data_IF_401781634528
#
_entry.id   IF_401781634528
#
_cell.length_a   1.000
_cell.length_b   1.000
_cell.length_c   1.000
_cell.angle_alpha   90.00
_cell.angle_beta   90.00
_cell.angle_gamma   90.00
#
_symmetry.space_group_name_H-M   'P 1'
#
loop_
_entity.id
_entity.type
_entity.pdbx_description
1 polymer ?
#
# COMPACT_ATOMS: atom_id res chain seq x y z
N UNK A 1 5.28 -17.78 7.95
CA UNK A 1 6.25 -16.46 7.72
C UNK A 1 5.07 -15.44 7.27
N UNK A 2 5.39 -14.28 8.25
CA UNK A 2 4.77 -13.23 7.98
C UNK A 2 5.90 -12.42 7.25
N UNK A 3 5.10 -11.71 5.85
CA UNK A 3 5.71 -10.86 4.91
C UNK A 3 5.07 -9.16 5.07
N UNK A 4 5.97 -8.20 4.98
CA UNK A 4 5.60 -7.16 3.83
C UNK A 4 5.80 -6.61 2.95
N UNK A 5 4.35 -6.31 2.56
CA UNK A 5 3.46 -5.88 1.27
C UNK A 5 3.50 -4.55 1.03
N UNK A 6 3.88 -3.77 0.15
CA UNK A 6 3.41 -2.65 -0.32
C UNK A 6 2.98 -2.61 -1.18
N UNK A 7 1.47 -2.47 -1.46
CA UNK A 7 0.29 -1.95 -1.83
C UNK A 7 0.29 -0.85 -2.58
N UNK A 8 0.05 -0.94 -4.06
CA UNK A 8 0.13 0.14 -4.67
C UNK A 8 -1.47 0.44 -5.19
N UNK A 9 -1.73 1.41 -6.13
CA UNK A 9 -3.38 1.60 -6.04
C UNK A 9 -4.15 1.12 -7.01
N UNK A 10 -3.53 0.92 -8.05
CA UNK A 10 -3.83 -0.30 -8.93
C UNK A 10 -4.43 -1.91 -8.50
N UNK A 11 -3.66 -2.57 -7.43
CA UNK A 11 -4.00 -3.45 -6.65
C UNK A 11 -5.36 -3.26 -6.10
N UNK A 12 -5.40 -2.67 -5.18
CA UNK A 12 -6.48 -1.72 -4.35
C UNK A 12 -7.70 -1.37 -5.61
N UNK A 13 -7.67 -0.89 -6.46
CA UNK A 13 -9.08 -0.40 -7.34
C UNK A 13 -9.52 -1.84 -8.03
N UNK A 14 -8.41 -2.96 -8.59
CA UNK A 14 -8.53 -4.34 -9.16
C UNK A 14 -9.62 -5.25 -7.94
N UNK A 15 -9.02 -5.02 -7.21
CA UNK A 15 -9.25 -5.63 -5.98
C UNK A 15 -9.99 -5.82 -4.62
N UNK A 16 -10.88 -4.25 -4.22
CA UNK A 16 -11.23 -3.95 -3.07
C UNK A 16 -11.08 -4.08 -2.18
N UNK A 17 -11.64 -5.54 -1.83
CA UNK A 17 -10.95 -7.19 -0.90
C UNK A 17 -9.67 -7.58 -0.81
N UNK A 18 -8.92 -6.63 -1.19
CA UNK A 18 -7.59 -7.40 -1.26
C UNK A 18 -6.89 -7.55 0.05
N UNK A 19 -7.62 -5.98 0.81
CA UNK A 19 -6.64 -5.77 2.39
C UNK A 19 -7.29 -6.98 3.28
N UNK A 20 -8.53 -7.41 2.80
CA UNK A 20 -8.57 -9.00 3.78
C UNK A 20 -8.32 -9.90 3.41
N UNK A 21 -7.54 -10.13 2.78
CA UNK A 21 -7.00 -11.27 1.77
C UNK A 21 -5.53 -12.21 2.14
N UNK A 22 -5.10 -10.82 3.04
CA UNK A 22 -3.25 -10.58 3.47
C UNK A 22 -3.37 -11.32 4.52
N UNK A 23 -3.86 -12.82 5.29
CA UNK A 23 -4.20 -13.21 6.05
C UNK A 23 -3.28 -12.65 6.95
N UNK A 24 -2.01 -13.05 8.05
CA UNK A 24 -1.16 -12.24 8.60
C UNK A 24 -0.19 -11.93 8.38
N UNK A 25 -0.06 -11.23 7.00
CA UNK A 25 0.79 -10.36 6.36
C UNK A 25 0.84 -8.89 7.31
N UNK A 26 2.21 -8.24 7.05
CA UNK A 26 1.89 -7.07 7.45
C UNK A 26 1.35 -6.12 6.15
N UNK A 27 0.81 -5.07 5.58
CA UNK A 27 0.44 -4.16 4.36
C UNK A 27 1.11 -3.09 4.73
N UNK A 28 1.31 -2.94 4.46
CA UNK A 28 2.14 -1.14 4.13
C UNK A 28 1.42 -0.29 3.03
N UNK A 29 0.56 0.49 3.51
CA UNK A 29 0.23 1.66 2.22
C UNK A 29 1.30 3.09 2.45
N UNK A 30 1.70 3.53 1.15
CA UNK A 30 2.84 4.86 0.49
C UNK A 30 1.37 5.59 0.96
N UNK A 31 1.43 7.20 1.38
CA UNK A 31 0.66 8.24 1.27
C UNK A 31 0.32 8.39 0.00
N UNK A 32 1.09 7.83 -1.09
CA UNK A 32 0.57 8.40 -2.61
C UNK A 32 -0.36 7.58 -2.86
N UNK A 33 -0.72 6.35 -2.56
CA UNK A 33 -2.00 5.49 -2.51
C UNK A 33 -3.00 6.21 -2.32
N UNK A 34 -2.74 6.49 -0.73
CA UNK A 34 -4.24 6.91 -0.13
C UNK A 34 -4.24 8.54 -0.92
N UNK A 35 -3.74 9.23 -1.37
CA UNK A 35 -3.73 10.36 -1.59
C UNK A 35 -4.51 10.02 -3.71
N UNK A 36 -4.19 9.01 -4.36
CA UNK A 36 -4.32 8.78 -5.47
C UNK A 36 -6.25 8.47 -5.33
N UNK A 37 -6.12 7.32 -4.67
CA UNK A 37 -7.45 6.89 -3.91
C UNK A 37 -8.16 7.98 -3.85
N UNK A 38 -8.01 9.41 -2.79
CA UNK A 38 -8.62 10.36 -2.62
C UNK A 38 -9.26 10.88 -3.44
N UNK A 39 -8.07 10.47 -4.87
CA UNK A 39 -9.12 11.29 -5.98
C UNK A 39 -9.14 10.83 -6.92
N UNK A 40 -9.75 9.61 -6.73
CA UNK A 40 -10.42 8.34 -7.79
C UNK A 40 -11.97 8.45 -7.25
N UNK A 41 -12.58 8.97 -5.97
CA UNK A 41 -13.54 7.92 -5.09
C UNK A 41 -14.41 9.05 -5.24
N UNK A 42 -14.37 10.41 -6.45
CA UNK A 42 -15.70 10.74 -7.00
C UNK A 42 -16.04 10.28 -8.49
N UNK A 43 -14.86 10.03 -9.14
CA UNK A 43 -14.58 9.09 -10.30
C UNK A 43 -15.88 8.26 -10.66
N UNK A 44 -16.46 8.11 -11.82
CA UNK A 44 -17.81 7.59 -12.21
C UNK A 44 -17.36 6.35 -12.16
N UNK A 45 -17.93 4.96 -12.03
CA UNK A 45 -17.47 3.59 -12.32
C UNK A 45 -17.32 2.75 -11.65
N UNK A 46 -16.29 1.65 -12.08
CA UNK A 46 -15.64 1.02 -11.19
C UNK A 46 -14.70 1.71 -10.25
N UNK A 47 -13.86 2.00 -11.09
CA UNK A 47 -12.70 2.85 -10.17
C UNK A 47 -13.12 3.47 -9.27
N UNK A 48 -14.26 4.33 -9.23
CA UNK A 48 -14.75 5.28 -8.12
C UNK A 48 -15.22 4.41 -7.07
N UNK A 49 -16.34 3.63 -7.49
CA UNK A 49 -16.64 2.44 -6.48
C UNK A 49 -15.85 1.83 -5.63
N UNK A 50 -14.88 1.34 -6.54
CA UNK A 50 -13.92 0.69 -5.69
C UNK A 50 -13.07 1.64 -5.14
N UNK A 51 -12.54 2.67 -5.18
CA UNK A 51 -12.01 3.41 -4.52
C UNK A 51 -12.91 4.01 -3.19
N UNK A 52 -14.10 4.28 -3.23
CA UNK A 52 -14.91 4.09 -2.45
C UNK A 52 -14.88 3.28 -1.12
N UNK A 53 -14.44 1.96 -1.80
CA UNK A 53 -14.82 0.82 -0.81
C UNK A 53 -13.61 0.58 -0.08
N UNK A 54 -12.37 1.00 -0.65
CA UNK A 54 -10.96 0.79 0.12
C UNK A 54 -11.17 1.90 0.98
N UNK A 55 -11.07 3.01 0.95
CA UNK A 55 -11.29 4.36 1.67
C UNK A 55 -12.52 4.51 2.81
N UNK A 56 -13.63 3.46 2.73
CA UNK A 56 -14.36 3.22 3.67
C UNK A 56 -13.73 2.10 4.92
N UNK A 57 -13.22 0.75 3.92
CA UNK A 57 -12.50 0.19 4.86
C UNK A 57 -11.74 0.61 5.89
N UNK A 58 -10.33 1.27 5.36
CA UNK A 58 -9.55 2.04 5.84
C UNK A 58 -9.98 3.16 7.21
N UNK A 59 -11.13 3.58 6.79
CA UNK A 59 -11.87 4.51 7.65
C UNK A 59 -12.60 3.61 8.96
N UNK A 60 -12.90 2.20 8.81
CA UNK A 60 -13.18 1.85 9.88
C UNK A 60 -12.15 1.11 10.61
N UNK A 61 -11.09 0.63 9.77
CA UNK A 61 -9.43 0.60 10.54
C UNK A 61 -8.78 1.80 11.63
N UNK A 62 -9.17 2.64 11.17
CA UNK A 62 -9.35 4.23 11.59
C UNK A 62 -9.79 4.08 12.51
N UNK A 63 -10.96 3.94 12.90
CA UNK A 63 -11.72 3.72 14.20
C UNK A 63 -11.26 3.12 15.61
N UNK A 64 -10.15 1.72 15.31
CA UNK A 64 -10.14 0.82 15.95
C UNK A 64 -8.08 1.40 16.62
N UNK A 65 -7.75 2.77 15.98
CA UNK A 65 -6.32 2.46 16.30
C UNK A 65 -5.59 3.53 15.26
N UNK A 66 -4.78 4.30 15.38
CA UNK A 66 -3.65 5.00 14.45
C UNK A 66 -3.18 4.17 13.09
N UNK A 67 -3.49 4.26 11.73
CA UNK A 67 -3.26 4.04 10.88
C UNK A 67 -1.39 4.13 10.85
N UNK A 68 -1.23 5.32 11.42
CA UNK A 68 0.22 5.40 10.87
C UNK A 68 1.16 4.67 11.90
N UNK A 69 0.75 4.48 12.85
CA UNK A 69 1.30 3.78 14.14
C UNK A 69 1.31 1.63 13.64
N UNK A 70 -0.09 1.48 13.38
CA UNK A 70 -0.48 0.25 12.67
C UNK A 70 -1.76 0.00 13.24
N UNK A 71 -2.59 -1.06 12.73
CA UNK A 71 -3.85 -1.54 13.29
C UNK A 71 -3.94 -2.79 13.12
N UNK A 72 -4.60 -3.73 13.20
CA UNK A 72 -5.19 -4.85 13.18
C UNK A 72 -5.96 -5.23 11.46
N UNK A 73 -5.53 -6.25 11.09
CA UNK A 73 -6.72 -6.85 10.41
C UNK A 73 -7.36 -7.76 10.45
N UNK A 74 -8.63 -7.67 9.99
CA UNK A 74 -9.73 -9.18 10.42
C UNK A 74 -8.79 -10.66 10.50
N UNK A 75 -8.24 -10.40 9.57
CA UNK A 75 -7.56 -11.70 8.89
C UNK A 75 -6.40 -11.87 9.99
N UNK A 76 -5.50 -11.17 10.43
CA UNK A 76 -4.47 -11.52 11.71
C UNK A 76 -3.30 -10.61 11.18
N UNK A 77 -3.19 -10.41 10.57
CA UNK A 77 -2.12 -9.13 9.73
C UNK A 77 -2.48 -7.68 10.45
N UNK A 78 -1.23 -6.63 10.03
CA UNK A 78 -1.30 -5.77 10.18
C UNK A 78 -1.58 -4.51 8.68
N UNK A 79 -1.75 -3.47 9.33
CA UNK A 79 -1.82 -2.27 8.03
C UNK A 79 -1.44 -1.00 8.93
N UNK A 80 -0.67 -0.29 8.02
CA UNK A 80 0.10 0.58 8.38
C UNK A 80 0.32 1.64 7.47
N UNK A 81 0.23 2.73 7.24
CA UNK A 81 0.32 4.13 6.73
C UNK A 81 1.56 4.70 6.40
N UNK A 82 2.41 4.74 5.17
CA UNK A 82 3.53 5.11 5.51
C UNK A 82 3.80 6.71 4.73
N UNK A 83 4.07 7.37 6.25
CA UNK A 83 4.31 8.81 5.42
C UNK A 83 5.89 9.14 5.15
N UNK A 84 6.44 8.20 5.63
CA UNK A 84 8.30 8.32 5.82
C UNK A 84 8.75 8.72 4.36
N UNK A 85 10.33 8.50 4.05
CA UNK A 85 10.75 7.99 3.19
C UNK A 85 10.64 8.96 1.92
N UNK A 86 10.12 9.92 1.99
CA UNK A 86 9.96 10.73 0.66
C UNK A 86 11.46 11.33 0.45
N UNK A 87 12.27 11.08 1.25
CA UNK A 87 13.69 11.51 0.60
C UNK A 87 14.74 11.09 0.47
N UNK A 88 13.64 9.72 0.28
CA UNK A 88 14.58 8.34 -0.50
C UNK A 88 15.58 8.52 -1.74
N UNK A 89 16.65 8.35 -1.90
CA UNK A 89 17.26 8.65 -3.03
C UNK A 89 16.76 7.47 -4.27
N UNK A 90 16.32 7.44 -5.66
CA UNK A 90 16.49 6.28 -6.41
C UNK A 90 17.03 7.18 -7.39
N UNK A 91 17.29 5.92 -8.16
CA UNK A 91 18.34 5.48 -9.85
C UNK A 91 18.12 7.24 -10.43
N UNK A 92 19.22 7.28 -11.07
CA UNK A 92 19.28 8.92 -11.81
C UNK A 92 18.39 8.34 -12.62
N UNK A 93 17.41 9.70 -13.43
CA UNK A 93 16.58 9.41 -14.82
C UNK A 93 15.25 9.20 -14.15
N UNK A 94 14.94 8.49 -12.81
CA UNK A 94 13.36 8.57 -12.33
C UNK A 94 13.20 9.63 -11.69
N UNK A 95 12.17 10.10 -12.43
CA UNK A 95 11.29 11.29 -11.69
C UNK A 95 10.48 11.01 -10.20
N UNK A 96 10.78 11.66 -9.08
CA UNK A 96 11.08 11.29 -7.88
C UNK A 96 9.61 11.90 -7.60
N UNK A 97 9.01 12.47 -8.37
CA UNK A 97 7.31 13.22 -7.93
C UNK A 97 6.22 12.58 -8.49
N UNK A 98 6.98 11.53 -9.21
CA UNK A 98 5.52 10.66 -9.91
C UNK A 98 5.17 9.91 -9.22
N UNK A 99 4.37 9.64 -8.84
CA UNK A 99 3.12 8.14 -8.18
C UNK A 99 4.03 7.16 -7.83
N UNK A 100 3.84 6.75 -8.97
CA UNK A 100 5.05 4.91 -8.82
C UNK A 100 6.45 5.30 -8.47
N UNK A 101 7.21 6.36 -8.80
CA UNK A 101 7.99 6.21 -7.71
C UNK A 101 8.35 6.69 -6.57
N UNK A 102 7.16 7.42 -6.00
CA UNK A 102 7.27 7.51 -4.79
C UNK A 102 7.09 6.44 -3.97
N UNK A 103 5.81 5.82 -4.53
CA UNK A 103 5.70 4.24 -4.20
C UNK A 103 7.23 3.42 -3.75
N UNK A 104 7.68 3.54 -4.98
CA UNK A 104 9.14 2.79 -5.14
C UNK A 104 9.79 3.11 -4.46
N UNK A 105 10.15 5.02 -3.60
CA UNK A 105 10.90 5.23 -2.28
C UNK A 105 10.39 4.56 -1.32
N UNK A 106 9.25 3.68 -0.17
CA UNK A 106 8.65 3.33 0.24
C UNK A 106 9.59 2.40 0.25
N UNK A 107 9.35 1.46 -0.68
CA UNK A 107 9.99 0.19 -0.44
C UNK A 107 11.07 0.07 -0.19
N UNK A 108 11.66 1.46 -0.94
CA UNK A 108 13.56 1.16 -0.68
C UNK A 108 13.64 1.25 0.44
N UNK A 109 12.94 2.39 1.09
CA UNK A 109 13.02 2.88 2.59
C UNK A 109 13.19 2.02 3.69
N UNK A 110 12.25 1.05 3.39
CA UNK A 110 12.43 0.12 4.21
C UNK A 110 13.04 -0.71 3.94
N UNK A 111 13.77 -1.49 3.04
CA UNK A 111 15.15 -2.26 2.73
C UNK A 111 15.97 -1.62 3.11
N UNK A 112 16.10 -0.48 3.46
CA UNK A 112 17.13 0.24 4.12
C UNK A 112 16.97 0.22 5.79
N UNK A 113 15.72 0.47 5.89
CA UNK A 113 15.50 0.24 7.19
C UNK A 113 15.72 -1.07 7.90
N UNK A 114 15.90 -2.13 7.06
CA UNK A 114 16.39 -3.63 7.68
C UNK A 114 15.27 -4.48 6.82
N UNK A 115 14.12 -3.78 6.86
CA UNK A 115 12.33 -4.50 6.51
C UNK A 115 12.52 -4.84 5.30
N UNK A 116 12.82 -5.92 4.94
CA UNK A 116 12.41 -6.46 3.39
C UNK A 116 11.14 -6.08 3.17
N UNK A 117 10.20 -5.83 1.66
CA UNK A 117 9.41 -5.53 1.44
C UNK A 117 9.28 -5.67 -0.27
N UNK A 118 7.89 -6.32 -0.02
CA UNK A 118 7.73 -6.66 -1.48
C UNK A 118 6.15 -5.66 -2.12
N UNK A 119 6.58 -5.05 -3.19
CA UNK A 119 5.56 -4.47 -3.63
C UNK A 119 4.75 -5.31 -5.05
N UNK A 120 3.11 -5.46 -3.44
CA UNK A 120 2.78 -6.62 -3.84
C UNK A 120 1.27 -6.46 -4.23
N UNK A 121 0.22 -7.24 -4.08
CA UNK A 121 1.03 -8.56 -4.23
C UNK A 121 0.86 -8.95 -5.90
N UNK A 122 2.26 -8.20 -6.61
CA UNK A 122 2.42 -8.11 -7.79
C UNK A 122 3.21 -9.59 -8.28
N UNK A 123 2.24 -10.54 -8.84
CA UNK A 123 2.59 -11.75 -9.03
C UNK A 123 3.91 -11.43 -9.97
N UNK A 124 3.78 -10.64 -10.81
CA UNK A 124 4.71 -10.37 -12.05
C UNK A 124 6.16 -10.10 -11.52
N UNK A 125 6.20 -9.20 -10.29
CA UNK A 125 7.28 -8.57 -9.56
C UNK A 125 8.16 -10.17 -9.31
N UNK A 126 9.52 -10.30 -10.08
CA UNK A 126 10.40 -11.31 -10.49
C UNK A 126 10.72 -12.25 -8.95
N UNK A 127 10.38 -11.47 -7.70
CA UNK A 127 11.10 -11.80 -5.98
C UNK A 127 9.52 -12.31 -5.47
N UNK A 128 8.33 -11.62 -5.73
CA UNK A 128 6.91 -11.86 -5.39
C UNK A 128 6.35 -13.24 -5.64
N UNK A 129 6.84 -14.00 -6.74
CA UNK A 129 6.23 -14.74 -7.13
C UNK A 129 6.39 -16.09 -6.61
N UNK A 130 7.20 -15.62 -5.90
CA UNK A 130 7.71 -17.09 -4.83
C UNK A 130 7.13 -17.13 -3.20
N UNK A 131 6.05 -16.05 -3.06
CA UNK A 131 5.45 -15.84 -2.26
C UNK A 131 4.20 -16.97 -2.16
#
# INVERSE_FOLDING_TARGET
MQKTYVLDTNVLIQSPEALEAFEDNHIVLPLAVLEELDGLKNAEGEKGRSARQVIRFLEELRSQGSLVEGVSLPGGGTLRLEVNHVGVRLPDGMDPASRDNRILKVCRGLWEDGTPAVLGPRILWPGSRHI
#
